data_IF_860250146950
#
_entry.id   IF_860250146950
#
_cell.length_a   1.000
_cell.length_b   1.000
_cell.length_c   1.000
_cell.angle_alpha   90.00
_cell.angle_beta   90.00
_cell.angle_gamma   90.00
#
_symmetry.space_group_name_H-M   'P 1'
#
loop_
_entity.id
_entity.type
_entity.pdbx_description
1 polymer ?
#
# COMPACT_ATOMS: atom_id res chain seq x y z
N UNK A 1 24.63 0.39 12.99
CA UNK A 1 25.15 0.32 11.32
C UNK A 1 24.04 0.82 10.66
N UNK A 2 24.56 2.02 10.01
CA UNK A 2 23.57 2.64 8.95
C UNK A 2 23.52 1.89 7.72
N UNK A 3 24.42 1.45 7.64
CA UNK A 3 24.46 0.71 5.73
C UNK A 3 23.16 -0.19 5.74
N UNK A 4 23.30 -1.13 6.96
CA UNK A 4 21.92 -2.03 6.79
C UNK A 4 20.69 -1.82 6.61
N UNK A 5 20.42 -0.29 6.90
CA UNK A 5 18.94 0.21 7.33
C UNK A 5 19.00 0.84 5.94
N UNK A 6 19.66 1.29 4.93
CA UNK A 6 20.07 1.92 4.23
C UNK A 6 19.73 0.38 2.47
N UNK A 7 20.39 -0.70 2.86
CA UNK A 7 19.99 -1.92 2.19
C UNK A 7 18.64 -2.22 2.34
N UNK A 8 18.16 -2.58 3.59
CA UNK A 8 16.68 -2.65 3.45
C UNK A 8 15.77 -1.31 3.30
N UNK A 9 15.95 -0.54 3.29
CA UNK A 9 14.96 0.61 3.02
C UNK A 9 14.95 0.48 1.49
N UNK A 10 16.25 -0.01 0.83
CA UNK A 10 16.60 0.43 -0.73
C UNK A 10 15.82 -0.68 -1.54
N UNK A 11 16.04 -2.09 -0.85
CA UNK A 11 15.03 -3.60 -1.47
C UNK A 11 13.52 -2.87 -0.93
N UNK A 12 13.06 -2.34 0.00
CA UNK A 12 11.65 -2.18 0.33
C UNK A 12 11.41 -1.47 -0.66
N UNK A 13 12.12 -0.23 -1.61
CA UNK A 13 11.80 0.69 -2.39
C UNK A 13 11.71 0.05 -4.04
N UNK A 14 12.81 -0.91 -3.99
CA UNK A 14 12.66 -1.85 -5.00
C UNK A 14 11.32 -2.60 -5.74
N UNK A 15 11.06 -3.32 -4.17
CA UNK A 15 9.76 -4.13 -4.38
C UNK A 15 8.71 -3.66 -4.33
N UNK A 16 8.13 -2.59 -4.12
CA UNK A 16 7.37 -1.78 -3.72
C UNK A 16 7.19 -0.84 -5.98
N UNK A 17 8.20 -0.54 -6.24
CA UNK A 17 8.71 -0.27 -7.08
C UNK A 17 7.77 -1.63 -8.86
N UNK A 18 8.44 -2.78 -8.41
CA UNK A 18 8.22 -3.87 -8.75
C UNK A 18 6.46 -4.79 -9.08
N UNK A 19 6.16 -4.36 -7.58
CA UNK A 19 4.92 -5.09 -7.46
C UNK A 19 3.78 -3.63 -8.22
N UNK A 20 3.94 -2.65 -7.86
CA UNK A 20 3.27 -1.50 -8.20
C UNK A 20 3.31 -1.64 -10.34
N UNK A 21 4.69 -1.73 -10.65
CA UNK A 21 4.42 -1.79 -12.08
C UNK A 21 3.41 -3.63 -12.54
N UNK A 22 3.58 -4.50 -11.95
CA UNK A 22 3.31 -5.73 -11.63
C UNK A 22 1.26 -4.93 -11.78
N UNK A 23 0.84 -4.09 -11.16
CA UNK A 23 -0.57 -4.20 -10.99
C UNK A 23 -0.91 -2.81 -12.02
N UNK A 24 -0.09 -2.47 -12.86
CA UNK A 24 -0.10 -1.38 -13.90
C UNK A 24 -0.26 -1.77 -15.17
N UNK A 25 0.55 -2.99 -15.21
CA UNK A 25 0.37 -4.25 -16.40
C UNK A 25 -0.80 -4.62 -16.29
N UNK A 26 -1.34 -5.18 -15.20
CA UNK A 26 -2.47 -6.32 -15.59
C UNK A 26 -3.84 -5.33 -15.41
N UNK A 27 -4.13 -3.60 -15.08
CA UNK A 27 -4.94 -3.23 -15.12
C UNK A 27 -5.30 -3.09 -16.37
N UNK A 28 -7.02 -2.77 -16.21
CA UNK A 28 -7.83 -2.71 -17.63
C UNK A 28 -8.32 -1.05 -17.93
N UNK A 29 -8.20 -0.45 -16.68
CA UNK A 29 -8.35 0.66 -16.62
C UNK A 29 -7.30 1.85 -16.76
N UNK A 30 -7.11 2.69 -17.98
CA UNK A 30 -5.96 3.41 -18.39
C UNK A 30 -5.38 4.21 -16.85
N UNK A 31 -6.47 4.90 -16.42
CA UNK A 31 -5.92 5.42 -15.09
C UNK A 31 -5.26 5.22 -14.27
N UNK A 32 -6.00 3.91 -13.69
CA UNK A 32 -5.54 3.27 -12.78
C UNK A 32 -4.63 2.37 -13.01
N UNK A 33 -4.16 2.28 -14.06
CA UNK A 33 -3.25 1.52 -15.00
C UNK A 33 -1.75 2.93 -14.63
N UNK A 34 -2.12 3.90 -14.97
CA UNK A 34 -1.18 5.11 -14.68
C UNK A 34 -0.89 5.49 -13.43
N UNK A 35 -2.15 5.67 -12.43
CA UNK A 35 -1.58 6.05 -11.52
C UNK A 35 -0.71 4.74 -10.74
N UNK A 36 -0.45 3.63 -10.85
CA UNK A 36 -0.11 2.32 -10.26
C UNK A 36 1.84 2.66 -11.01
N UNK A 37 1.75 3.20 -12.52
CA UNK A 37 2.82 3.96 -13.20
C UNK A 37 3.65 4.39 -12.36
N UNK A 38 3.21 5.57 -12.25
CA UNK A 38 3.64 7.04 -11.44
C UNK A 38 4.05 6.44 -10.51
N UNK A 39 3.37 5.61 -9.59
CA UNK A 39 4.04 5.13 -8.01
C UNK A 39 5.16 4.36 -8.32
N UNK A 40 5.34 3.20 -9.68
CA UNK A 40 5.89 2.68 -9.54
C UNK A 40 7.64 3.13 -9.82
N UNK A 41 7.45 4.28 -11.11
CA UNK A 41 8.23 5.16 -11.35
C UNK A 41 8.90 5.84 -10.05
N UNK A 42 8.30 6.57 -8.72
CA UNK A 42 8.57 7.24 -8.35
C UNK A 42 9.26 6.35 -6.76
N UNK A 43 8.79 5.05 -7.30
CA UNK A 43 9.72 4.19 -5.72
C UNK A 43 11.14 3.57 -6.68
N UNK A 44 11.22 3.95 -7.90
CA UNK A 44 12.11 3.35 -8.62
C UNK A 44 13.36 4.75 -8.12
N UNK A 45 12.91 6.07 -8.18
CA UNK A 45 13.62 7.55 -7.94
C UNK A 45 14.20 7.60 -6.96
N UNK A 46 13.11 6.81 -5.87
CA UNK A 46 13.44 6.83 -4.28
C UNK A 46 14.46 5.67 -4.21
N UNK A 47 14.65 4.86 -4.49
CA UNK A 47 15.37 3.65 -4.64
C UNK A 47 16.74 3.77 -4.84
N UNK A 48 16.63 4.84 -6.26
CA UNK A 48 17.77 5.31 -6.93
C UNK A 48 18.32 6.74 -5.78
N UNK A 49 17.96 7.70 -5.08
CA UNK A 49 18.55 8.07 -3.94
C UNK A 49 19.06 7.58 -3.18
N UNK A 50 18.47 6.69 -2.57
CA UNK A 50 19.17 5.64 -1.55
C UNK A 50 20.34 4.54 -1.61
N UNK A 51 20.51 4.78 -3.12
CA UNK A 51 21.50 3.89 -3.88
C UNK A 51 22.54 4.95 -4.10
N UNK A 52 22.57 6.23 -3.66
CA UNK A 52 23.60 6.92 -3.96
C UNK A 52 24.41 6.38 -2.21
N UNK A 53 23.77 6.14 -1.41
CA UNK A 53 24.20 6.48 -0.30
C UNK A 53 24.16 4.99 0.69
N UNK A 54 24.80 3.97 -1.00
CA UNK A 54 25.41 2.81 -0.36
C UNK A 54 26.76 2.56 -1.17
N UNK A 55 27.72 2.21 -0.44
CA UNK A 55 29.34 1.56 -0.99
C UNK A 55 29.17 0.71 -2.03
N UNK A 56 28.00 -0.32 -1.88
CA UNK A 56 27.86 -0.89 -3.06
C UNK A 56 26.49 -1.61 -3.15
N UNK A 57 26.04 -1.01 -4.33
CA UNK A 57 24.37 -1.13 -4.42
C UNK A 57 24.48 -2.61 -5.13
N UNK A 58 23.73 -4.06 -4.03
CA UNK A 58 23.38 -5.14 -4.45
C UNK A 58 22.43 -5.08 -5.78
N UNK A 59 22.16 -6.63 -6.23
CA UNK A 59 22.03 -7.02 -7.34
C UNK A 59 20.10 -6.68 -6.64
N UNK A 60 18.62 -6.24 -7.24
CA UNK A 60 17.52 -6.11 -6.88
C UNK A 60 17.24 -7.63 -7.74
N UNK A 61 16.78 -8.98 -6.11
CA UNK A 61 15.91 -10.20 -7.01
C UNK A 61 14.79 -10.05 -6.18
N UNK A 62 14.07 -9.85 -6.69
CA UNK A 62 12.31 -10.26 -6.11
C UNK A 62 11.84 -11.25 -5.17
N UNK A 63 11.58 -10.98 -3.62
CA UNK A 63 11.87 -12.24 -3.01
C UNK A 63 10.30 -13.15 -3.51
N UNK A 64 10.62 -14.43 -3.31
CA UNK A 64 9.76 -15.52 -4.01
C UNK A 64 8.12 -15.05 -3.28
N UNK A 65 7.69 -14.40 -2.14
CA UNK A 65 6.64 -13.93 -1.97
C UNK A 65 5.75 -13.07 -3.24
N UNK A 66 6.95 -11.96 -3.58
CA UNK A 66 6.72 -10.82 -4.44
C UNK A 66 6.04 -11.23 -5.27
N UNK A 67 7.14 -12.04 -5.96
CA UNK A 67 6.54 -12.73 -6.94
C UNK A 67 5.81 -13.81 -7.20
N UNK A 68 5.09 -14.41 -6.26
CA UNK A 68 3.85 -14.72 -6.25
C UNK A 68 2.77 -13.52 -6.13
N UNK A 69 2.67 -12.89 -5.21
CA UNK A 69 1.73 -12.06 -5.60
C UNK A 69 1.78 -11.00 -6.66
N UNK A 70 2.63 -10.79 -7.95
CA UNK A 70 3.00 -10.40 -9.16
C UNK A 70 2.21 -11.15 -10.04
N UNK A 71 2.81 -12.50 -9.95
CA UNK A 71 1.85 -13.52 -10.64
C UNK A 71 0.25 -13.99 -10.57
N UNK A 72 -0.08 -13.80 -9.24
CA UNK A 72 -1.64 -13.27 -8.92
C UNK A 72 -2.02 -11.97 -9.51
N UNK A 73 -1.34 -10.68 -9.46
CA UNK A 73 -1.89 -9.93 -10.11
C UNK A 73 -2.16 -10.12 -11.41
N UNK A 74 -1.00 -10.92 -12.11
CA UNK A 74 -0.97 -10.78 -13.58
C UNK A 74 -2.12 -11.69 -13.41
N UNK A 75 -2.83 -12.58 -13.10
CA UNK A 75 -3.34 -14.16 -13.40
C UNK A 75 -4.69 -13.58 -13.56
N UNK A 76 -5.30 -12.68 -12.30
CA UNK A 76 -6.26 -12.75 -12.38
C UNK A 76 -7.11 -11.19 -11.68
N UNK A 77 -6.21 -10.07 -12.21
CA UNK A 77 -6.20 -8.99 -12.15
C UNK A 77 -6.12 -8.21 -10.55
N UNK A 78 -5.64 -7.01 -10.70
CA UNK A 78 -5.52 -6.47 -9.57
C UNK A 78 -6.92 -5.92 -8.42
N UNK A 79 -8.09 -6.39 -9.05
CA UNK A 79 -9.37 -5.82 -8.90
C UNK A 79 -9.31 -6.97 -7.63
N UNK A 80 -8.89 -8.77 -7.96
CA UNK A 80 -9.42 -9.92 -7.36
C UNK A 80 -8.23 -10.19 -6.72
N UNK A 81 -6.90 -9.64 -6.58
CA UNK A 81 -5.95 -9.59 -5.69
C UNK A 81 -6.17 -8.34 -4.49
N UNK A 82 -7.06 -7.88 -4.38
CA UNK A 82 -7.00 -6.36 -3.40
C UNK A 82 -6.67 -6.99 -2.03
N UNK A 83 -7.32 -8.55 -1.59
CA UNK A 83 -6.79 -8.79 -0.20
C UNK A 83 -5.32 -9.18 0.39
N UNK A 84 -5.16 -9.42 -0.89
CA UNK A 84 -3.03 -10.08 -0.94
C UNK A 84 -2.54 -8.57 -0.93
N UNK A 85 -2.91 -7.22 -1.98
CA UNK A 85 -2.31 -6.22 -1.95
C UNK A 85 -2.38 -5.59 -1.00
N UNK A 86 -3.58 -5.25 0.25
CA UNK A 86 -3.60 -4.46 1.24
C UNK A 86 -2.98 -5.31 2.36
N UNK A 87 -2.65 -7.09 2.03
CA UNK A 87 -1.92 -7.52 3.45
C UNK A 87 -0.23 -7.53 2.90
N UNK A 88 0.38 -7.09 2.20
CA UNK A 88 1.15 -7.24 1.19
C UNK A 88 1.85 -5.23 1.30
N UNK A 89 1.12 -4.52 2.25
CA UNK A 89 1.50 -3.17 2.60
C UNK A 89 1.54 -2.40 1.01
N UNK A 90 1.14 -2.79 -0.12
CA UNK A 90 1.39 -2.27 -1.65
C UNK A 90 0.29 -0.86 -1.06
N UNK A 91 0.99 0.48 -1.40
CA UNK A 91 0.23 1.80 -1.06
C UNK A 91 -0.43 1.63 -2.76
N UNK A 92 -1.46 2.56 -2.62
CA UNK A 92 -2.64 3.05 -3.50
C UNK A 92 -3.81 1.77 -3.71
N UNK A 93 -3.59 0.94 -2.67
CA UNK A 93 -5.30 -0.27 -3.29
C UNK A 93 -6.27 0.15 -2.47
N UNK A 94 -5.95 1.30 -2.04
CA UNK A 94 -7.56 2.15 -1.82
C UNK A 94 -8.46 2.40 -2.61
N UNK A 95 -7.48 3.02 -3.85
CA UNK A 95 -8.03 3.34 -5.12
C UNK A 95 -9.30 2.41 -5.74
N UNK A 96 -9.09 0.69 -5.17
CA UNK A 96 -9.98 0.02 -5.96
C UNK A 96 -11.01 0.42 -5.18
N UNK A 97 -11.09 0.73 -3.82
CA UNK A 97 -12.25 0.64 -2.81
C UNK A 97 -13.35 2.10 -3.16
N UNK A 98 -13.55 1.48 -4.40
CA UNK A 98 -14.58 2.49 -4.61
C UNK A 98 -15.69 3.37 -3.35
N UNK A 99 -15.62 4.41 -3.23
CA UNK A 99 -16.48 5.26 -2.54
C UNK A 99 -17.62 4.41 -1.57
N UNK A 100 -17.63 3.60 -0.74
CA UNK A 100 -18.37 2.92 0.16
C UNK A 100 -19.39 3.31 0.88
N UNK A 101 -20.40 4.11 -0.33
CA UNK A 101 -21.34 4.22 0.58
C UNK A 101 -21.98 3.13 0.91
N UNK A 102 -21.60 3.73 2.11
CA UNK A 102 -22.75 2.77 3.53
C UNK A 102 -23.70 3.23 3.53
N UNK A 103 -25.14 2.60 3.58
CA UNK A 103 -26.19 3.14 3.35
C UNK A 103 -26.46 3.70 5.15
N UNK A 104 -26.04 5.15 5.76
CA UNK A 104 -25.97 5.45 6.91
C UNK A 104 -24.87 6.84 7.25
N UNK A 105 -24.05 7.64 6.37
CA UNK A 105 -23.71 8.67 6.48
C UNK A 105 -23.74 9.22 5.53
N UNK A 106 -24.97 10.33 5.08
CA UNK A 106 -24.45 11.17 3.86
C UNK A 106 -23.31 12.39 4.76
N UNK A 107 -22.16 12.37 3.73
CA UNK A 107 -21.08 13.00 3.73
C UNK A 107 -21.54 14.48 4.04
N UNK A 108 -21.11 15.37 4.98
CA UNK A 108 -21.43 17.03 4.51
C UNK A 108 -21.05 17.71 3.48
N UNK A 109 -21.46 17.58 2.57
CA UNK A 109 -21.39 18.93 1.58
C UNK A 109 -20.88 20.63 1.65
N UNK A 110 -21.01 20.62 3.33
CA UNK A 110 -20.75 22.21 3.34
C UNK A 110 -19.96 22.15 4.73
N UNK A 111 -18.79 22.79 4.82
CA UNK A 111 -18.01 23.12 5.38
C UNK A 111 -18.44 23.70 7.10
N UNK A 112 -19.71 24.37 6.93
CA UNK A 112 -20.49 24.96 8.51
C UNK A 112 -20.87 23.66 8.85
N UNK A 113 -20.59 22.16 8.95
CA UNK A 113 -21.74 21.23 9.89
C UNK A 113 -20.32 20.20 10.57
N UNK A 114 -19.03 20.76 10.44
CA UNK A 114 -17.93 20.41 10.87
C UNK A 114 -17.48 20.26 12.31
N UNK A 115 -18.19 21.28 13.13
CA UNK A 115 -18.37 21.57 14.68
C UNK A 115 -19.50 21.16 15.63
N UNK A 116 -20.69 20.59 15.15
CA UNK A 116 -21.82 20.91 16.21
C UNK A 116 -22.19 19.34 16.67
N UNK A 117 -21.37 17.91 16.07
CA UNK A 117 -21.78 16.59 16.87
C UNK A 117 -20.41 16.40 17.90
N UNK A 118 -19.85 16.77 19.09
CA UNK A 118 -18.74 16.63 19.91
C UNK A 118 -19.27 17.04 21.43
N UNK A 119 -20.81 16.89 21.65
CA UNK A 119 -21.68 17.10 22.58
C UNK A 119 -22.62 16.00 22.80
N UNK A 120 -22.40 14.86 23.04
CA UNK A 120 -23.57 14.16 23.93
C UNK A 120 -23.43 12.75 24.36
N UNK A 121 -23.16 12.39 25.27
CA UNK A 121 -23.12 11.19 26.08
C UNK A 121 -22.61 9.66 25.34
N UNK A 122 -21.90 8.59 26.30
CA UNK A 122 -21.24 7.97 26.81
C UNK A 122 -22.27 6.85 26.29
N UNK A 123 -21.94 5.33 26.45
CA UNK A 123 -22.06 4.22 26.59
C UNK A 123 -21.90 3.30 25.47
N UNK A 124 -20.94 1.82 25.58
CA UNK A 124 -21.18 0.79 25.29
C UNK A 124 -20.31 -0.01 24.94
N UNK A 125 -19.25 -0.66 25.76
CA UNK A 125 -18.46 -1.57 25.43
C UNK A 125 -18.82 -3.07 24.11
N UNK A 126 -18.45 -2.75 22.98
CA UNK A 126 -17.70 -4.39 22.65
C UNK A 126 -17.27 -4.34 21.59
N UNK A 127 -16.25 -5.07 20.91
CA UNK A 127 -15.59 -5.93 19.86
C UNK A 127 -14.22 -4.93 18.99
N UNK A 128 -12.69 -4.69 19.78
CA UNK A 128 -11.64 -4.77 18.63
C UNK A 128 -10.45 -5.43 19.74
N UNK A 129 -10.70 -6.74 20.60
CA UNK A 129 -9.62 -7.21 21.45
C UNK A 129 -8.88 -8.13 20.10
N UNK A 130 -8.39 -7.57 18.67
CA UNK A 130 -7.37 -7.90 17.89
C UNK A 130 -6.19 -7.06 17.87
N UNK A 131 -5.67 -6.79 18.71
CA UNK A 131 -4.42 -6.18 18.96
C UNK A 131 -3.28 -7.30 20.20
N UNK A 132 -3.41 -8.09 19.24
CA UNK A 132 -2.46 -9.01 20.04
C UNK A 132 -1.34 -10.16 19.32
N UNK A 133 -0.36 -10.37 19.26
CA UNK A 133 0.49 -11.14 18.48
C UNK A 133 0.92 -10.22 17.32
N UNK A 134 2.07 -9.44 17.98
CA UNK A 134 3.38 -9.27 16.88
C UNK A 134 3.73 -8.65 17.17
N UNK A 135 4.85 -9.86 18.40
CA UNK A 135 5.98 -9.67 19.33
C UNK A 135 6.64 -10.67 18.45
N UNK A 136 8.14 -10.17 18.76
CA UNK A 136 9.19 -10.56 17.94
C UNK A 136 9.80 -9.75 17.06
N UNK A 137 10.84 -8.70 17.51
CA UNK A 137 12.06 -9.02 17.84
C UNK A 137 13.01 -10.19 17.47
N UNK A 138 13.59 -10.14 16.43
CA UNK A 138 15.15 -10.40 16.00
C UNK A 138 15.44 -9.32 15.21
#
# INVERSE_FOLDING_TARGET
>A
MPETDHIERWKSEKTAAFLSRAVAKAEKEPRVAKLFGDMADAAEEQAGIIAKSLETVPAFKPSRRACFIAWVVERFGPRAARPILAASKVRGVSVYSGAVTRPGHPMPTKVDEIGKRHRGANNGSLRAAVFGINDGLV
#
